data_IF_879045166266
#
_entry.id   IF_879045166266
#
_cell.length_a   1.000
_cell.length_b   1.000
_cell.length_c   1.000
_cell.angle_alpha   90.00
_cell.angle_beta   90.00
_cell.angle_gamma   90.00
#
_symmetry.space_group_name_H-M   'P 1'
#
loop_
_entity.id
_entity.type
_entity.pdbx_description
1 polymer ?
#
# COMPACT_ATOMS: atom_id res chain seq x y z
N UNK A 1 -3.72 7.18 -23.40
CA UNK A 1 -4.47 6.44 -21.96
C UNK A 1 -2.91 6.01 -21.02
N UNK A 2 -2.44 6.58 -20.04
CA UNK A 2 -1.17 5.94 -19.03
C UNK A 2 -1.67 4.45 -18.54
N UNK A 3 -0.12 4.00 -18.75
CA UNK A 3 -0.12 3.03 -18.08
C UNK A 3 -0.67 3.01 -16.36
N UNK A 4 -1.33 2.62 -15.94
CA UNK A 4 -2.04 2.87 -14.62
C UNK A 4 -1.63 1.65 -14.11
N UNK A 5 -1.04 0.70 -14.44
CA UNK A 5 -0.51 -0.48 -13.59
C UNK A 5 1.00 -0.15 -12.46
N UNK A 6 1.90 0.73 -12.31
CA UNK A 6 2.41 1.07 -11.20
C UNK A 6 1.25 1.40 -10.40
N UNK A 7 0.83 2.35 -10.37
CA UNK A 7 -0.50 2.48 -9.22
C UNK A 7 -1.24 2.16 -8.20
N UNK A 8 -1.77 1.16 -9.36
CA UNK A 8 -2.54 -0.23 -8.73
C UNK A 8 -1.22 -1.07 -7.84
N UNK A 9 0.01 -1.71 -8.38
CA UNK A 9 0.43 -1.88 -7.31
C UNK A 9 0.52 -1.16 -6.16
N UNK A 10 1.15 -0.08 -5.69
CA UNK A 10 1.51 0.72 -5.11
C UNK A 10 -0.25 0.27 -3.93
N UNK A 11 -1.68 0.49 -5.15
CA UNK A 11 -2.58 0.25 -4.17
C UNK A 11 -3.05 -1.22 -3.44
N UNK A 12 -2.58 -2.24 -4.17
CA UNK A 12 -2.54 -3.37 -3.59
C UNK A 12 -2.05 -3.84 -2.59
N UNK A 13 -0.93 -3.66 -2.36
CA UNK A 13 0.42 -3.59 -1.65
C UNK A 13 0.05 -3.16 -0.45
N UNK A 14 -0.36 -1.31 -0.55
CA UNK A 14 -0.80 -0.89 0.66
C UNK A 14 -2.08 -1.96 1.46
N UNK A 15 -3.25 -2.20 0.40
CA UNK A 15 -3.91 -2.90 1.60
C UNK A 15 -3.68 -4.46 1.71
N UNK A 16 -2.87 -5.19 0.96
CA UNK A 16 -2.20 -6.61 1.27
C UNK A 16 -1.27 -5.87 2.96
N UNK A 17 -0.63 -5.06 3.07
CA UNK A 17 0.12 -4.92 4.53
C UNK A 17 -0.81 -4.49 5.64
N UNK A 18 -1.71 -3.32 5.04
CA UNK A 18 -2.89 -3.42 6.10
C UNK A 18 -3.71 -4.26 6.71
N UNK A 19 -3.79 -5.41 5.44
CA UNK A 19 -4.31 -6.73 6.57
C UNK A 19 -3.72 -7.97 7.21
N UNK A 20 -2.26 -7.39 6.93
CA UNK A 20 -1.36 -8.54 7.47
C UNK A 20 -0.96 -7.73 8.74
N UNK A 21 -0.91 -6.62 8.50
CA UNK A 21 -0.62 -5.96 9.90
C UNK A 21 -2.00 -6.32 10.97
N UNK A 22 -3.27 -6.00 10.81
CA UNK A 22 -4.27 -6.53 10.95
C UNK A 22 -4.61 -8.00 11.54
N UNK A 23 -4.06 -8.61 10.99
CA UNK A 23 -3.71 -10.22 11.13
C UNK A 23 -2.99 -10.28 12.45
N UNK A 24 -1.95 -9.35 12.04
CA UNK A 24 -0.71 -9.43 13.15
C UNK A 24 -0.92 -9.48 14.97
N UNK A 25 -1.72 -8.22 14.36
CA UNK A 25 -1.86 -7.02 15.53
C UNK A 25 -3.41 -8.28 16.31
N UNK A 26 -4.11 -8.63 15.61
CA UNK A 26 -5.67 -9.03 16.22
C UNK A 26 -5.90 -10.57 16.19
N UNK A 27 -5.17 -11.35 15.41
CA UNK A 27 -5.48 -12.65 15.39
C UNK A 27 -4.62 -13.52 15.95
N UNK A 28 -4.32 -13.64 17.04
CA UNK A 28 -3.82 -14.86 18.26
C UNK A 28 -3.57 -16.20 17.45
N UNK A 29 -4.33 -16.70 16.34
CA UNK A 29 -4.33 -18.08 16.10
C UNK A 29 -2.82 -17.91 14.61
N UNK A 30 -2.78 -17.04 14.68
CA UNK A 30 -2.10 -16.65 13.57
C UNK A 30 -0.23 -16.69 14.08
N UNK A 31 0.39 -17.58 13.38
CA UNK A 31 1.65 -17.49 13.72
C UNK A 31 2.40 -16.89 12.43
N UNK A 32 3.33 -15.95 12.74
CA UNK A 32 4.39 -14.89 12.05
C UNK A 32 5.90 -15.59 12.18
N UNK A 33 6.53 -16.50 11.14
CA UNK A 33 7.88 -16.84 10.84
C UNK A 33 8.54 -14.93 10.35
N UNK A 34 9.89 -15.38 10.73
CA UNK A 34 11.05 -13.93 10.55
C UNK A 34 10.90 -13.69 8.80
N UNK A 35 10.12 -14.76 8.05
CA UNK A 35 10.96 -14.92 6.40
C UNK A 35 9.16 -13.96 6.11
N UNK A 36 7.82 -14.15 6.60
CA UNK A 36 7.04 -12.97 6.50
C UNK A 36 6.71 -11.91 6.85
N UNK A 37 8.07 -11.89 8.09
CA UNK A 37 8.04 -10.64 8.09
C UNK A 37 9.23 -9.68 6.83
N UNK A 38 9.86 -10.23 6.78
CA UNK A 38 10.93 -9.89 5.55
C UNK A 38 10.06 -9.82 4.06
N UNK A 39 9.44 -10.70 3.44
CA UNK A 39 8.57 -10.73 2.86
C UNK A 39 7.43 -9.67 2.45
N UNK A 40 6.95 -9.12 3.89
CA UNK A 40 5.88 -7.63 3.96
C UNK A 40 7.09 -6.20 3.94
N UNK A 41 8.77 -6.36 4.54
CA UNK A 41 9.49 -5.25 4.29
C UNK A 41 9.81 -5.57 2.89
N UNK A 42 10.10 -6.32 2.09
CA UNK A 42 10.51 -6.20 0.59
C UNK A 42 8.92 -5.56 -0.49
N UNK A 43 7.43 -6.02 0.48
CA UNK A 43 6.76 -5.68 -0.96
C UNK A 43 6.43 -4.14 -0.53
N UNK A 44 6.72 -3.98 1.14
CA UNK A 44 6.81 -2.15 1.51
C UNK A 44 7.98 -1.44 0.13
N UNK A 45 9.00 -2.02 0.07
CA UNK A 45 10.52 -1.55 -0.37
C UNK A 45 9.96 -1.47 -1.77
N UNK A 46 9.59 -2.57 -2.60
CA UNK A 46 9.11 -2.38 -4.08
C UNK A 46 7.67 -1.51 -4.12
N UNK A 47 6.43 -1.31 -3.51
CA UNK A 47 5.63 -0.33 -3.24
C UNK A 47 6.30 1.10 -3.42
N UNK A 48 7.37 1.34 -2.52
CA UNK A 48 7.34 2.36 -2.40
C UNK A 48 8.66 3.19 -3.68
N UNK A 49 9.57 1.91 -3.97
CA UNK A 49 10.26 2.60 -5.22
C UNK A 49 9.58 2.57 -6.54
N UNK A 50 8.10 2.15 -6.59
CA UNK A 50 7.41 1.90 -7.84
C UNK A 50 6.30 3.28 -7.97
N UNK A 51 6.27 3.78 -6.57
CA UNK A 51 6.14 4.84 -6.10
C UNK A 51 6.74 6.59 -6.26
N UNK A 52 7.79 6.05 -5.98
CA UNK A 52 8.76 7.09 -6.17
C UNK A 52 9.07 7.67 -7.77
N UNK A 53 9.21 6.37 -8.97
CA UNK A 53 8.93 6.40 -10.14
C UNK A 53 7.67 7.02 -10.83
N UNK A 54 6.65 6.65 -10.05
CA UNK A 54 5.31 6.97 -10.71
C UNK A 54 5.54 8.95 -10.39
N UNK A 55 5.77 9.33 -9.06
CA UNK A 55 6.02 10.28 -8.26
C UNK A 55 6.86 11.56 -9.29
N UNK A 56 7.61 10.98 -10.22
CA UNK A 56 8.64 11.54 -10.98
C UNK A 56 8.42 11.21 -12.60
N UNK A 57 7.23 10.46 -12.95
CA UNK A 57 6.28 10.27 -14.26
C UNK A 57 5.26 11.37 -14.11
N UNK A 58 4.46 10.91 -13.05
CA UNK A 58 2.91 11.31 -13.13
C UNK A 58 2.72 11.91 -11.94
N UNK A 59 2.98 13.26 -11.63
CA UNK A 59 2.49 13.54 -9.88
C UNK A 59 1.46 13.99 -9.76
N UNK A 60 0.53 14.03 -10.72
CA UNK A 60 -1.28 14.41 -10.71
C UNK A 60 -1.90 13.08 -10.25
N UNK A 61 -1.45 11.94 -10.91
CA UNK A 61 -1.89 10.60 -10.54
C UNK A 61 -1.39 10.44 -9.35
N UNK A 62 -0.38 10.63 -9.10
CA UNK A 62 -0.21 10.37 -7.31
C UNK A 62 -0.59 11.67 -6.00
N UNK A 63 -1.07 12.69 -6.65
CA UNK A 63 -1.96 13.44 -5.76
C UNK A 63 -3.23 13.21 -5.66
N UNK A 64 -3.88 12.46 -7.37
CA UNK A 64 -5.41 12.29 -6.68
C UNK A 64 -5.18 10.82 -5.80
N UNK A 65 -4.36 9.61 -6.07
CA UNK A 65 -4.22 8.58 -5.28
C UNK A 65 -4.11 9.31 -3.47
N UNK A 66 -3.32 10.12 -3.17
CA UNK A 66 -3.16 10.55 -1.74
C UNK A 66 -4.47 11.65 -1.65
N UNK A 67 -5.05 12.18 -2.59
CA UNK A 67 -6.41 12.74 -2.13
C UNK A 67 -7.25 11.60 -1.48
N UNK A 68 -7.45 10.61 -2.03
CA UNK A 68 -8.42 9.57 -2.40
C UNK A 68 -8.31 8.74 -0.86
N UNK A 69 -7.09 8.91 -0.69
CA UNK A 69 -6.78 7.92 0.94
C UNK A 69 -6.93 9.20 1.97
N UNK A 70 -6.68 10.24 1.63
CA UNK A 70 -7.11 11.19 3.21
C UNK A 70 -8.16 11.87 2.97
N UNK A 71 -9.00 11.21 1.78
CA UNK A 71 -10.70 11.95 1.47
C UNK A 71 -11.08 10.24 2.52
N UNK A 72 -11.22 9.30 2.40
CA UNK A 72 -11.54 7.92 2.61
C UNK A 72 -10.97 7.57 4.06
N UNK A 73 -10.41 8.41 4.84
CA UNK A 73 -10.61 8.24 6.06
C UNK A 73 -11.28 9.21 6.71
N UNK A 74 -11.88 10.12 6.25
CA UNK A 74 -13.00 11.23 6.83
C UNK A 74 -13.88 10.64 6.34
N UNK A 75 -14.48 10.07 5.05
CA UNK A 75 -15.44 9.31 5.20
C UNK A 75 -16.28 8.02 5.80
N UNK A 76 -15.03 7.26 6.26
CA UNK A 76 -15.31 6.42 7.49
C UNK A 76 -15.87 6.91 8.54
N UNK A 77 -15.51 7.75 8.92
CA UNK A 77 -15.97 8.32 9.84
C UNK A 77 -17.15 9.12 9.91
N UNK A 78 -18.22 9.16 8.72
CA UNK A 78 -19.32 9.58 9.27
C UNK A 78 -20.70 8.05 9.24
#
# INVERSE_FOLDING_TARGET
MGNNQPIKIVAQTFIDLQNDRHDADYDPTIAFSRQDALNAVTRANNAMNEWRRLKANNRELCRLFSLSLMLWASLGKR
#
